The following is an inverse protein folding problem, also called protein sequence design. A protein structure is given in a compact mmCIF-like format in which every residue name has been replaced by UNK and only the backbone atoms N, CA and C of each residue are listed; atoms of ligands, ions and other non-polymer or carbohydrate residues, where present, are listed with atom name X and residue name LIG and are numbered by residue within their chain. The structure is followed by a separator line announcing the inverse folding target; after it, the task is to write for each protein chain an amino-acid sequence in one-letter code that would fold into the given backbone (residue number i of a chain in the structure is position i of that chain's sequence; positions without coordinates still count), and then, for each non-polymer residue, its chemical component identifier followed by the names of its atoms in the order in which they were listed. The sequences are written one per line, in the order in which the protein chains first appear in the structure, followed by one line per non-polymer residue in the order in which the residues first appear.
data_IF_732340659952
#
_entry.id   IF_732340659952
#
_cell.length_a   1.000
_cell.length_b   1.000
_cell.length_c   1.000
_cell.angle_alpha   90.00
_cell.angle_beta   90.00
_cell.angle_gamma   90.00
#
_symmetry.space_group_name_H-M   'P 1'
#
loop_
_entity.id
_entity.type
_entity.pdbx_description
1 polymer ?
#
# COMPACT_ATOMS: atom_id res chain seq x y z
N UNK A 1 10.18 1.79 8.99
CA UNK A 1 8.44 0.91 9.34
C UNK A 1 8.50 0.05 10.66
N UNK A 2 9.53 -0.49 11.15
CA UNK A 2 9.25 -1.51 12.40
C UNK A 2 8.60 -0.55 13.67
N UNK A 3 9.89 0.44 13.75
CA UNK A 3 9.58 1.50 14.73
C UNK A 3 8.14 2.49 14.97
N UNK A 4 8.29 2.64 13.44
CA UNK A 4 6.86 3.42 13.43
C UNK A 4 5.40 2.67 14.06
N UNK A 5 5.28 1.57 13.29
CA UNK A 5 4.42 0.93 13.81
C UNK A 5 3.69 1.01 14.79
N UNK A 6 4.58 0.16 15.73
CA UNK A 6 4.31 0.35 17.21
C UNK A 6 4.29 2.06 17.85
N UNK A 7 5.06 2.76 18.03
CA UNK A 7 4.72 4.34 18.04
C UNK A 7 3.77 4.97 17.64
N UNK A 8 3.13 4.94 16.46
CA UNK A 8 1.61 5.29 15.81
C UNK A 8 0.76 4.22 16.94
N UNK A 9 0.62 3.29 17.30
CA UNK A 9 -0.45 2.81 18.38
C UNK A 9 -0.26 2.73 19.46
N UNK A 10 0.65 3.33 20.21
CA UNK A 10 1.14 3.81 20.85
C UNK A 10 0.47 5.35 21.05
N UNK A 11 0.58 6.14 20.17
CA UNK A 11 -0.26 7.49 20.49
C UNK A 11 -1.79 7.03 20.06
N UNK A 12 -2.20 6.01 19.37
CA UNK A 12 -3.62 6.06 19.59
C UNK A 12 -4.15 6.16 20.96
N UNK A 13 -3.44 5.38 22.03
CA UNK A 13 -3.55 4.50 22.94
C UNK A 13 -3.38 6.17 24.01
N UNK A 14 -2.32 6.66 23.63
CA UNK A 14 -2.12 7.99 24.84
C UNK A 14 -3.75 8.48 23.88
N UNK A 15 -3.83 9.07 23.01
CA UNK A 15 -4.84 10.12 22.48
C UNK A 15 -6.41 9.56 23.47
N UNK A 16 -6.77 8.05 23.56
CA UNK A 16 -7.90 7.77 24.18
C UNK A 16 -8.09 8.30 25.55
N UNK A 17 -6.80 7.88 26.54
CA UNK A 17 -6.53 8.17 27.59
C UNK A 17 -6.59 9.79 27.43
N UNK A 18 -5.98 10.32 26.78
CA UNK A 18 -6.24 11.95 27.09
C UNK A 18 -7.90 12.53 26.66
N UNK A 19 -8.50 12.15 25.68
CA UNK A 19 -10.22 11.92 25.89
C UNK A 19 -10.78 11.86 26.70
N UNK A 20 -10.35 10.73 27.51
CA UNK A 20 -11.06 9.70 28.96
C UNK A 20 -10.66 10.70 29.76
N UNK A 21 -9.80 12.14 30.04
CA UNK A 21 -9.49 12.47 31.15
C UNK A 21 -10.08 13.95 31.00
N UNK A 22 -10.72 14.51 29.60
CA UNK A 22 -11.73 15.17 29.16
C UNK A 22 -12.92 14.90 29.43
N UNK A 23 -13.14 13.51 29.81
CA UNK A 23 -14.72 13.30 30.25
C UNK A 23 -15.66 12.50 29.26
N UNK A 24 -14.74 12.49 28.46
CA UNK A 24 -15.10 11.64 27.05
C UNK A 24 -15.55 10.18 27.59
N UNK A 25 -16.40 9.07 26.98
CA UNK A 25 -16.71 8.42 27.52
C UNK A 25 -16.76 7.35 25.80
N UNK A 26 -15.96 6.09 25.73
CA UNK A 26 -15.91 5.70 24.30
C UNK A 26 -16.86 4.31 24.94
N UNK A 27 -17.71 4.07 24.08
CA UNK A 27 -18.54 2.71 24.25
C UNK A 27 -17.63 1.44 23.30
N UNK A 28 -17.01 1.66 22.83
CA UNK A 28 -15.39 0.99 22.14
C UNK A 28 -14.66 1.37 21.82
N UNK A 29 -13.41 0.78 22.43
CA UNK A 29 -12.43 1.90 22.63
C UNK A 29 -11.62 1.04 21.35
N UNK A 30 -12.02 -0.11 20.92
CA UNK A 30 -11.31 -0.72 19.39
C UNK A 30 -11.92 -0.11 18.75
N UNK A 31 -13.15 0.26 18.15
CA UNK A 31 -13.64 1.56 16.86
C UNK A 31 -13.05 2.94 17.14
N UNK A 32 -12.27 3.42 18.13
CA UNK A 32 -11.50 4.33 18.04
C UNK A 32 -10.29 4.31 17.12
N UNK A 33 -10.59 5.71 16.13
CA UNK A 33 -10.17 5.70 14.65
C UNK A 33 -8.99 7.15 15.58
N UNK A 34 -7.68 6.69 15.02
CA UNK A 34 -6.41 7.60 14.80
C UNK A 34 -6.21 8.31 13.83
N UNK A 35 -6.29 9.25 13.55
CA UNK A 35 -5.87 9.90 11.86
C UNK A 35 -4.46 10.61 12.71
N UNK A 36 -3.70 10.46 11.96
CA UNK A 36 -2.64 11.72 11.22
C UNK A 36 -1.72 11.94 10.20
N UNK A 37 -0.96 12.90 9.92
CA UNK A 37 -0.01 12.90 8.28
C UNK A 37 1.27 12.31 8.98
N UNK A 38 1.53 12.22 7.81
CA UNK A 38 3.46 11.40 7.39
C UNK A 38 3.94 12.30 6.67
N UNK A 39 4.97 13.12 6.43
CA UNK A 39 5.84 13.55 5.45
C UNK A 39 7.25 12.65 4.71
N UNK A 40 7.15 12.19 3.66
CA UNK A 40 7.85 11.74 3.09
C UNK A 40 8.99 12.21 2.22
N UNK A 41 10.45 12.93 2.73
CA UNK A 41 11.16 13.64 1.99
C UNK A 41 11.85 12.38 0.22
N UNK A 42 11.60 12.91 -0.74
CA UNK A 42 11.83 12.64 -1.77
C UNK A 42 12.62 13.55 -2.77
N UNK A 43 13.70 13.35 -3.18
CA UNK A 43 14.56 14.32 -4.26
C UNK A 43 14.33 15.80 -3.80
N UNK A 44 14.44 15.95 -2.65
CA UNK A 44 14.28 17.40 -2.01
C UNK A 44 12.36 17.88 -1.96
N UNK A 45 12.07 16.91 -2.28
CA UNK A 45 10.23 17.27 -2.49
C UNK A 45 9.52 16.36 -1.38
N UNK A 46 8.74 17.23 -0.69
CA UNK A 46 7.72 17.01 0.15
C UNK A 46 6.49 15.86 -0.10
N UNK A 47 6.21 15.00 0.21
CA UNK A 47 4.95 14.34 -0.18
C UNK A 47 4.42 14.10 1.33
N UNK A 48 3.16 14.75 1.28
CA UNK A 48 1.93 14.49 2.28
C UNK A 48 1.30 13.02 1.83
N UNK A 49 0.96 12.23 3.51
CA UNK A 49 0.32 11.14 3.68
C UNK A 49 -0.28 11.41 5.14
N UNK A 50 -1.94 10.98 4.98
CA UNK A 50 -2.69 10.79 6.14
C UNK A 50 -2.62 9.15 6.75
N UNK A 51 -2.55 9.34 7.77
CA UNK A 51 -2.19 7.37 8.51
C UNK A 51 -3.81 7.65 8.91
N UNK A 52 -4.36 6.12 8.69
CA UNK A 52 -5.73 5.88 9.42
C UNK A 52 -5.58 4.58 10.84
N UNK A 53 -5.32 4.60 11.56
CA UNK A 53 -5.35 3.44 12.61
C UNK A 53 -6.68 3.08 13.77
N UNK A 54 -6.46 1.64 13.54
CA UNK A 54 -7.30 0.92 14.78
C UNK A 54 -6.52 0.05 15.32
N UNK A 55 -7.16 -1.03 16.13
CA UNK A 55 -6.32 -1.84 16.81
C UNK A 55 -5.71 -2.87 15.67
N UNK A 56 -6.22 -3.04 14.73
CA UNK A 56 -6.13 -4.25 13.40
C UNK A 56 -5.57 -3.70 12.08
N UNK A 57 -5.71 -2.37 12.15
CA UNK A 57 -5.32 -1.59 10.64
C UNK A 57 -4.78 -0.45 10.91
N UNK A 58 -3.31 -0.02 10.00
CA UNK A 58 -3.04 0.66 9.42
C UNK A 58 -2.78 0.64 8.19
N UNK A 59 -3.76 1.77 7.83
CA UNK A 59 -4.03 2.84 6.45
C UNK A 59 -3.54 3.92 6.00
N UNK A 60 -3.17 3.91 4.80
CA UNK A 60 -2.38 5.04 4.27
C UNK A 60 -3.03 5.44 3.30
N UNK A 61 -3.26 6.89 3.20
CA UNK A 61 -3.97 8.05 1.98
C UNK A 61 -3.16 8.68 1.62
N UNK A 62 -3.11 9.59 0.41
CA UNK A 62 -2.43 10.49 -0.16
C UNK A 62 -3.39 11.79 0.31
N UNK A 63 -2.71 12.95 0.60
CA UNK A 63 -2.63 14.46 0.80
C UNK A 63 -2.40 14.54 -0.44
N UNK A 64 -3.38 15.30 -1.03
CA UNK A 64 -2.73 15.96 -2.16
C UNK A 64 -3.83 17.37 -2.20
N UNK A 65 -3.72 18.54 -2.61
CA UNK A 65 -4.20 19.98 -2.75
C UNK A 65 -5.38 19.96 -1.88
N UNK A 66 -5.19 19.75 -0.75
CA UNK A 66 -5.91 19.91 0.30
C UNK A 66 -7.41 18.66 0.33
N UNK A 67 -7.27 17.73 -0.75
CA UNK A 67 -7.78 16.24 -0.79
C UNK A 67 -7.04 15.30 0.15
N UNK A 68 -8.34 14.86 0.30
CA UNK A 68 -7.67 13.32 1.47
C UNK A 68 -7.85 12.00 0.14
N UNK A 69 -7.20 11.13 -0.42
CA UNK A 69 -7.24 10.04 -1.32
C UNK A 69 -7.01 8.98 -1.03
N UNK A 70 -7.98 8.32 -0.89
CA UNK A 70 -8.13 6.67 -0.47
C UNK A 70 -8.02 5.98 -1.34
N UNK A 71 -7.20 4.95 -1.45
CA UNK A 71 -6.97 4.03 -2.34
C UNK A 71 -7.27 2.25 -1.98
N UNK A 72 -7.57 1.53 -2.39
CA UNK A 72 -7.76 0.19 -2.05
C UNK A 72 -6.52 -0.60 -3.28
N UNK A 73 -6.15 -2.07 -2.90
CA UNK A 73 -5.07 -2.14 -3.54
C UNK A 73 -5.57 -2.67 -4.88
N UNK A 74 -6.76 -2.56 -5.19
CA UNK A 74 -7.85 -2.84 -6.46
C UNK A 74 -7.79 -1.56 -7.15
N UNK A 75 -7.79 -0.55 -6.35
CA UNK A 75 -7.65 0.65 -7.26
C UNK A 75 -5.68 1.46 -7.50
N UNK A 76 -4.88 0.90 -6.79
CA UNK A 76 -3.80 0.88 -6.89
C UNK A 76 -3.35 0.45 -8.60
N UNK A 77 -3.50 -1.41 -8.07
CA UNK A 77 -3.54 -1.67 -9.55
C UNK A 77 -4.21 -1.27 -10.72
N UNK A 78 -5.21 -0.70 -10.93
CA UNK A 78 -6.14 -0.28 -11.93
C UNK A 78 -5.07 0.60 -12.32
N UNK A 79 -5.10 2.02 -11.71
CA UNK A 79 -3.98 3.21 -12.23
C UNK A 79 -2.84 2.96 -12.59
N UNK A 80 -2.41 2.05 -12.11
CA UNK A 80 -1.00 1.17 -12.33
C UNK A 80 -1.34 0.31 -14.06
N UNK A 81 -2.34 -0.29 -14.19
CA UNK A 81 -2.49 -0.81 -14.99
C UNK A 81 -2.60 0.01 -16.47
N UNK A 82 -3.40 1.37 -15.92
CA UNK A 82 -3.67 2.20 -16.99
C UNK A 82 -2.59 2.75 -17.98
N UNK A 83 -1.30 2.78 -16.87
CA UNK A 83 -0.51 3.76 -17.74
C UNK A 83 0.24 2.46 -17.87
N UNK A 84 0.90 1.69 -17.50
CA UNK A 84 1.54 0.54 -18.07
C UNK A 84 0.49 0.49 -19.47
N UNK A 85 -0.21 0.33 -19.46
CA UNK A 85 -1.10 0.29 -20.90
C UNK A 85 -1.01 1.55 -22.09
N UNK A 86 -0.46 2.33 -21.42
CA UNK A 86 -0.51 3.38 -22.34
C UNK A 86 1.61 3.80 -22.65
N UNK A 87 2.56 2.77 -22.42
CA UNK A 87 3.74 2.42 -22.38
C UNK A 87 4.38 2.69 -21.29
N UNK A 88 4.24 3.54 -20.05
CA UNK A 88 4.84 3.46 -19.20
C UNK A 88 5.53 2.02 -18.04
N UNK A 89 6.49 1.69 -18.86
CA UNK A 89 7.33 1.06 -18.25
C UNK A 89 8.18 0.91 -17.10
N UNK A 90 8.44 2.53 -16.82
CA UNK A 90 8.76 2.86 -15.31
C UNK A 90 8.11 2.28 -14.60
N UNK A 91 7.18 2.16 -14.77
CA UNK A 91 6.19 1.88 -13.31
C UNK A 91 6.75 -0.01 -12.88
N UNK A 92 6.34 -0.46 -14.22
CA UNK A 92 6.61 -1.82 -14.15
C UNK A 92 8.45 -2.06 -13.05
N UNK A 93 9.34 -1.26 -13.94
CA UNK A 93 10.43 -1.49 -13.29
C UNK A 93 10.89 -1.31 -11.77
N UNK A 94 10.05 0.00 -11.58
CA UNK A 94 10.12 -0.06 -9.81
C UNK A 94 9.62 -1.13 -9.14
N UNK A 95 8.27 -1.67 -9.67
CA UNK A 95 7.76 -2.79 -8.59
C UNK A 95 8.84 -4.00 -8.66
N UNK A 96 9.52 -3.88 -9.96
CA UNK A 96 10.85 -5.47 -10.17
C UNK A 96 11.82 -4.73 -9.44
N UNK A 97 12.32 -3.77 -9.19
CA UNK A 97 13.39 -3.54 -8.32
C UNK A 97 13.40 -2.92 -7.37
N UNK A 98 12.24 -3.40 -6.33
CA UNK A 98 11.89 -2.86 -5.41
C UNK A 98 12.11 -3.39 -4.07
N UNK A 99 12.53 -5.17 -4.52
CA UNK A 99 13.18 -5.77 -3.40
C UNK A 99 14.59 -5.61 -4.08
N UNK A 100 15.31 -5.17 -4.40
CA UNK A 100 16.99 -4.91 -4.20
C UNK A 100 17.23 -3.76 -3.51
N UNK A 101 16.54 -2.92 -3.21
CA UNK A 101 16.95 -1.18 -3.01
C UNK A 101 16.87 -1.88 -1.76
N UNK A 102 18.49 -1.09 -1.37
CA UNK A 102 18.97 -1.30 -0.22
C UNK A 102 19.33 0.51 0.30
N UNK A 103 19.17 1.48 0.05
CA UNK A 103 19.50 2.76 0.27
C UNK A 103 18.10 3.15 0.80
N UNK A 104 17.55 4.10 1.67
CA UNK A 104 16.80 4.24 2.43
C UNK A 104 16.50 5.82 2.27
N UNK A 105 15.11 6.64 2.44
CA UNK A 105 14.88 7.97 2.70
C UNK A 105 14.34 7.78 3.91
N UNK A 106 14.06 8.94 4.30
CA UNK A 106 13.37 9.89 5.59
C UNK A 106 12.05 10.08 4.94
N UNK A 107 11.18 9.48 5.93
CA UNK A 107 9.40 10.31 6.78
C UNK A 107 9.14 10.12 7.54
N UNK A 108 8.55 11.71 7.77
CA UNK A 108 8.75 12.52 9.37
C UNK A 108 7.25 11.90 9.79
N UNK A 109 7.02 11.48 11.43
CA UNK A 109 5.62 11.80 11.53
C UNK A 109 6.12 12.65 13.34
N UNK A 110 5.24 13.04 13.32
CA UNK A 110 5.43 14.47 14.64
C UNK A 110 6.73 14.57 14.68
N UNK A 111 7.49 15.17 14.22
CA UNK A 111 8.99 15.63 14.10
C UNK A 111 9.86 14.58 14.35
N UNK A 112 9.81 12.91 14.67
CA UNK A 112 10.41 11.54 14.61
C UNK A 112 10.58 11.51 12.82
N UNK A 113 11.83 11.21 12.76
CA UNK A 113 12.38 10.81 11.45
C UNK A 113 12.71 9.00 11.29
N UNK A 114 11.85 8.48 10.52
CA UNK A 114 11.82 6.70 10.36
C UNK A 114 12.22 6.50 8.58
N UNK A 115 12.65 5.43 9.05
CA UNK A 115 13.32 4.76 7.33
C UNK A 115 12.25 4.10 6.65
N UNK A 116 12.42 4.45 5.21
CA UNK A 116 11.68 4.05 3.87
C UNK A 116 12.32 3.67 3.08
N UNK A 117 12.11 2.47 2.17
CA UNK A 117 13.00 2.08 0.67
C UNK A 117 13.16 3.62 0.15
N UNK A 118 14.01 4.06 -0.49
CA UNK A 118 14.54 5.34 -1.45
C UNK A 118 14.08 4.69 -2.74
N UNK A 119 13.25 5.61 -3.54
CA UNK A 119 12.71 5.61 -4.61
C UNK A 119 13.67 5.70 -5.72
N UNK A 120 13.44 4.83 -6.69
CA UNK A 120 14.38 5.31 -8.08
C UNK A 120 14.69 6.65 -8.76
N UNK A 121 15.21 7.54 -8.96
CA UNK A 121 15.76 8.47 -9.18
C UNK A 121 14.77 8.73 -10.82
N UNK A 122 14.51 8.12 -11.39
CA UNK A 122 14.91 7.85 -12.55
C UNK A 122 13.12 7.99 -13.25
N UNK A 123 12.23 8.09 -12.00
CA UNK A 123 10.95 7.86 -12.44
C UNK A 123 10.64 9.01 -12.76
N UNK A 124 9.13 9.32 -13.87
CA UNK A 124 9.17 10.32 -14.64
C UNK A 124 7.57 11.16 -13.61
N UNK A 125 8.08 12.49 -13.66
CA UNK A 125 7.10 13.22 -12.81
C UNK A 125 5.70 13.41 -13.75
N UNK A 126 5.42 12.43 -13.95
CA UNK A 126 3.65 12.67 -14.61
C UNK A 126 2.55 12.08 -14.00
N UNK A 127 1.66 12.70 -14.32
CA UNK A 127 0.21 12.88 -13.24
C UNK A 127 -0.82 11.46 -13.76
N UNK A 128 -1.40 11.14 -12.75
CA UNK A 128 -2.20 10.42 -13.49
C UNK A 128 -3.71 10.91 -12.21
N UNK A 129 -4.67 10.84 -13.33
CA UNK A 129 -5.93 11.40 -13.27
C UNK A 129 -6.74 10.31 -12.17
N UNK A 130 -7.18 10.54 -11.11
CA UNK A 130 -7.91 9.40 -10.25
C UNK A 130 -9.48 9.19 -10.77
N UNK A 131 -10.11 7.71 -11.25
CA UNK A 131 -11.28 7.67 -11.88
C UNK A 131 -11.97 7.87 -11.19
N UNK A 132 -13.33 8.80 -11.91
CA UNK A 132 -14.34 9.15 -12.04
C UNK A 132 -14.01 10.83 -10.66
N UNK A 133 -13.18 11.13 -10.53
CA UNK A 133 -12.73 12.10 -9.84
C UNK A 133 -12.09 13.33 -10.63
N UNK A 134 -12.14 14.81 -10.14
CA UNK A 134 -11.37 15.53 -10.99
C UNK A 134 -9.41 15.77 -10.49
N UNK A 135 -9.34 14.94 -9.52
CA UNK A 135 -8.24 14.63 -8.45
C UNK A 135 -7.08 14.18 -9.52
N UNK A 136 -5.78 14.59 -9.47
CA UNK A 136 -4.54 13.88 -9.56
C UNK A 136 -3.58 13.55 -8.75
N UNK A 137 -3.11 12.77 -9.32
CA UNK A 137 -1.69 12.34 -7.86
C UNK A 137 -0.67 11.55 -8.93
N UNK A 138 0.79 12.24 -8.88
CA UNK A 138 2.10 11.67 -9.45
C UNK A 138 2.39 10.53 -9.72
N UNK A 139 3.35 10.45 -10.00
CA UNK A 139 3.64 8.96 -10.09
C UNK A 139 4.34 8.39 -9.03
N UNK A 140 5.26 9.24 -8.27
CA UNK A 140 5.70 9.45 -7.20
C UNK A 140 4.85 9.50 -5.49
N UNK A 141 4.00 9.69 -5.76
CA UNK A 141 2.82 9.97 -4.59
C UNK A 141 1.87 8.20 -5.31
N UNK A 142 2.20 7.75 -6.11
CA UNK A 142 1.31 6.60 -5.98
C UNK A 142 2.12 5.25 -5.50
N UNK A 143 3.73 5.44 -5.88
CA UNK A 143 4.55 4.81 -5.65
C UNK A 143 5.04 4.53 -4.23
N UNK A 144 5.59 5.96 -3.53
CA UNK A 144 5.38 5.64 -2.26
C UNK A 144 4.17 5.37 -1.45
N UNK A 145 2.97 5.80 -1.91
CA UNK A 145 2.17 5.20 -1.29
C UNK A 145 2.26 3.57 -1.80
N UNK A 146 2.34 2.83 -2.03
CA UNK A 146 2.66 1.87 -2.19
C UNK A 146 3.78 1.00 -1.62
N UNK A 147 4.66 1.47 -1.17
CA UNK A 147 6.21 1.44 -0.42
C UNK A 147 5.87 1.38 0.97
N UNK A 148 4.90 2.49 1.26
CA UNK A 148 4.26 2.66 2.70
C UNK A 148 3.26 1.27 3.05
N UNK A 149 2.23 0.76 2.40
CA UNK A 149 1.72 -0.45 2.34
C UNK A 149 2.41 -1.31 2.48
N UNK A 150 3.38 -1.54 1.51
CA UNK A 150 4.54 -2.69 1.39
C UNK A 150 5.09 -2.76 3.00
N UNK A 151 5.68 -1.67 3.03
CA UNK A 151 6.72 -1.66 4.46
C UNK A 151 6.39 -1.93 5.62
N UNK A 152 4.67 -1.47 6.03
CA UNK A 152 4.04 -2.34 6.69
C UNK A 152 3.14 -3.54 6.59
N UNK A 153 3.45 -3.70 5.50
CA UNK A 153 2.76 -5.28 5.62
C UNK A 153 4.30 -6.18 5.63
N UNK A 154 5.14 -5.81 5.26
CA UNK A 154 6.41 -6.38 5.70
C UNK A 154 6.83 -6.88 7.33
N UNK A 155 6.56 -5.45 8.26
CA UNK A 155 6.47 -5.41 9.78
C UNK A 155 5.60 -6.40 10.04
N UNK A 156 4.07 -5.98 9.68
CA UNK A 156 3.00 -7.13 10.13
C UNK A 156 3.14 -8.63 10.00
N UNK A 157 4.28 -9.29 9.10
CA UNK A 157 4.25 -11.09 8.54
C UNK A 157 5.47 -10.66 9.45
N UNK A 158 6.25 -9.80 9.34
CA UNK A 158 7.47 -10.17 10.58
C UNK A 158 7.47 -10.51 11.27
N UNK A 159 6.25 -10.51 12.43
CA UNK A 159 5.81 -10.30 13.23
C UNK A 159 5.27 -12.10 13.77
N UNK A 160 5.40 -12.94 12.80
CA UNK A 160 4.47 -13.96 12.42
C UNK A 160 5.36 -15.30 11.55
N UNK A 161 6.22 -16.30 12.01
CA UNK A 161 6.68 -17.09 11.50
C UNK A 161 5.98 -17.66 10.91
N UNK A 162 5.23 -17.80 10.60
CA UNK A 162 4.26 -18.76 9.32
C UNK A 162 3.92 -17.80 8.15
N UNK A 163 4.10 -16.67 8.30
CA UNK A 163 3.97 -15.28 7.49
C UNK A 163 4.94 -14.98 6.92
N UNK A 164 6.44 -15.00 7.06
CA UNK A 164 7.49 -14.42 6.64
C UNK A 164 8.00 -14.64 5.28
N UNK A 165 7.11 -15.65 4.18
CA UNK A 165 7.23 -16.03 3.24
C UNK A 165 6.26 -14.52 2.35
N UNK A 166 5.26 -13.93 2.83
CA UNK A 166 4.68 -13.31 2.48
C UNK A 166 5.22 -11.68 2.35
N UNK A 167 6.48 -10.96 3.27
CA UNK A 167 7.50 -10.50 2.84
C UNK A 167 7.67 -9.97 1.35
N UNK A 168 7.75 -9.07 1.00
CA UNK A 168 6.96 -8.19 -0.41
C UNK A 168 6.20 -8.78 -1.16
N UNK A 169 5.51 -9.28 -0.63
CA UNK A 169 4.38 -9.97 -1.42
C UNK A 169 3.26 -8.73 -2.24
N UNK A 170 2.90 -7.63 -1.80
CA UNK A 170 2.26 -6.48 -2.48
C UNK A 170 3.02 -6.51 -3.72
N UNK A 171 4.18 -5.96 -3.45
CA UNK A 171 5.04 -5.60 -4.71
C UNK A 171 5.03 -7.06 -5.74
N UNK A 172 5.37 -8.27 -5.27
CA UNK A 172 5.13 -9.46 -6.02
C UNK A 172 3.98 -9.67 -6.86
N UNK A 173 2.59 -9.20 -5.84
CA UNK A 173 1.52 -9.45 -6.18
C UNK A 173 1.06 -8.93 -7.56
N UNK A 174 1.60 -7.15 -7.79
CA UNK A 174 1.14 -6.16 -8.44
C UNK A 174 1.81 -6.60 -10.09
N UNK A 175 3.62 -6.56 -9.58
CA UNK A 175 3.94 -6.74 -10.79
C UNK A 175 3.19 -7.50 -11.63
N UNK A 176 2.91 -9.16 -11.07
CA UNK A 176 2.78 -10.25 -11.64
C UNK A 176 1.22 -9.63 -12.36
N UNK A 177 0.05 -9.06 -12.04
CA UNK A 177 -0.93 -9.08 -12.02
C UNK A 177 -0.64 -7.64 -13.81
N UNK A 178 0.46 -6.89 -13.98
CA UNK A 178 0.68 -5.96 -14.60
C UNK A 178 1.34 -7.01 -15.71
N UNK A 179 2.16 -7.78 -15.94
CA UNK A 179 3.38 -8.62 -16.39
C UNK A 179 2.00 -9.52 -17.18
N UNK A 180 1.08 -10.34 -16.77
CA UNK A 180 0.66 -11.25 -17.07
C UNK A 180 -0.91 -11.15 -18.04
N UNK A 181 -0.95 -11.40 -19.37
CA UNK A 181 -2.00 -10.45 -20.15
C UNK A 181 -2.91 -11.35 -20.71
N UNK A 182 -3.36 -12.21 -19.68
CA UNK A 182 -3.92 -13.64 -20.22
C UNK A 182 -4.94 -14.41 -18.91
N UNK A 183 -5.70 -15.25 -18.92
CA UNK A 183 -5.96 -16.13 -17.63
C UNK A 183 -4.73 -17.08 -17.20
N UNK A 184 -4.84 -16.68 -16.19
CA UNK A 184 -4.16 -17.61 -15.16
C UNK A 184 -4.72 -18.47 -13.91
N UNK A 185 -4.81 -20.04 -14.22
CA UNK A 185 -5.12 -20.67 -12.79
C UNK A 185 -5.32 -20.02 -11.64
N UNK A 186 -3.68 -19.87 -11.24
CA UNK A 186 -3.75 -19.98 -9.41
C UNK A 186 -3.92 -17.99 -9.68
N UNK A 187 -4.54 -17.17 -10.41
CA UNK A 187 -4.36 -16.00 -10.13
C UNK A 187 -6.31 -15.69 -9.96
N UNK A 188 -6.72 -16.85 -10.32
CA UNK A 188 -7.85 -16.73 -10.92
C UNK A 188 -8.74 -17.66 -9.37
N UNK A 189 -8.01 -18.19 -8.86
CA UNK A 189 -7.90 -19.48 -7.53
C UNK A 189 -7.84 -18.38 -6.31
N UNK A 190 -7.22 -16.94 -6.30
CA UNK A 190 -7.22 -15.98 -5.17
C UNK A 190 -8.32 -14.73 -5.68
N UNK A 191 -9.17 -15.15 -6.89
CA UNK A 191 -10.10 -14.50 -7.20
C UNK A 191 -10.04 -13.29 -8.15
N UNK A 192 -8.66 -12.98 -8.77
CA UNK A 192 -8.35 -12.70 -9.94
C UNK A 192 -8.64 -12.92 -11.47
N UNK A 193 -9.63 -12.23 -11.91
CA UNK A 193 -10.30 -13.26 -13.33
C UNK A 193 -9.68 -12.11 -14.39
N UNK A 194 -8.96 -12.40 -15.40
CA UNK A 194 -8.69 -12.33 -16.45
C UNK A 194 -9.63 -11.21 -16.98
N UNK A 195 -10.11 -10.28 -17.72
CA UNK A 195 -11.23 -9.45 -18.43
C UNK A 195 -10.35 -8.99 -19.68
N UNK A 196 -11.06 -9.65 -20.73
CA UNK A 196 -10.11 -9.53 -21.98
C UNK A 196 -10.87 -7.85 -22.33
N UNK A 197 -12.11 -7.56 -21.94
CA UNK A 197 -12.38 -6.02 -22.44
C UNK A 197 -11.28 -4.92 -21.66
N UNK A 198 -10.76 -5.50 -20.67
CA UNK A 198 -10.03 -4.31 -19.88
C UNK A 198 -8.89 -4.52 -20.32
N UNK A 199 -8.30 -5.56 -20.91
CA UNK A 199 -7.28 -6.51 -20.86
C UNK A 199 -6.40 -6.88 -19.80
N UNK A 200 -6.87 -6.78 -17.90
CA UNK A 200 -6.39 -7.12 -17.47
C UNK A 200 -7.18 -7.53 -16.27
N UNK A 201 -6.77 -7.36 -14.91
CA UNK A 201 -7.53 -8.47 -14.03
C UNK A 201 -8.37 -7.56 -13.11
N UNK A 202 -9.66 -8.13 -12.95
CA UNK A 202 -10.96 -7.79 -12.30
C UNK A 202 -10.63 -8.89 -10.67
N UNK A 203 -10.97 -8.34 -9.69
CA UNK A 203 -11.13 -8.69 -8.18
C UNK A 203 -12.29 -9.02 -8.08
N UNK A 204 -13.17 -10.44 -8.19
CA UNK A 204 -14.32 -10.51 -7.81
C UNK A 204 -14.58 -10.33 -6.14
N UNK A 205 -15.62 -9.81 -6.22
CA UNK A 205 -15.87 -9.67 -4.39
C UNK A 205 -16.80 -11.10 -4.45
N UNK A 206 -16.23 -12.71 -4.25
CA UNK A 206 -16.98 -13.46 -3.43
C UNK A 206 -16.69 -13.23 -2.08
N UNK A 207 -17.80 -14.01 -1.34
CA UNK A 207 -18.18 -14.02 -0.09
C UNK A 207 -17.37 -15.24 0.29
N UNK A 208 -15.83 -15.83 -0.29
CA UNK A 208 -15.33 -16.81 0.52
C UNK A 208 -14.75 -16.89 1.50
N UNK A 209 -14.69 -17.33 2.20
CA UNK A 209 -14.52 -17.61 3.70
C UNK A 209 -13.47 -18.63 3.74
N UNK A 210 -11.91 -18.10 4.18
CA UNK A 210 -10.41 -18.83 4.51
C UNK A 210 -9.39 -17.83 4.84
N UNK A 211 -8.47 -18.32 5.10
CA UNK A 211 -7.03 -17.60 5.30
C UNK A 211 -6.47 -17.04 4.58
N UNK A 212 -6.37 -18.05 3.30
CA UNK A 212 -5.75 -17.13 2.18
C UNK A 212 -6.69 -16.21 1.31
N UNK A 213 -8.03 -15.68 1.96
CA UNK A 213 -8.68 -14.79 1.29
C UNK A 213 -8.60 -13.98 1.96
N UNK A 214 -7.94 -13.63 2.98
CA UNK A 214 -7.14 -12.47 4.03
C UNK A 214 -5.86 -12.21 2.55
N UNK A 215 -5.45 -12.70 2.41
CA UNK A 215 -4.04 -12.53 1.81
C UNK A 215 -3.74 -12.50 0.14
N UNK A 216 -4.80 -12.30 -0.09
CA UNK A 216 -5.49 -12.25 -1.76
C UNK A 216 -4.61 -11.08 -2.60
N UNK A 217 -4.14 -10.41 -1.67
CA UNK A 217 -3.58 -9.25 -1.93
C UNK A 217 -1.47 -8.91 -2.04
N UNK A 218 -1.55 -10.77 -1.88
CA UNK A 218 0.09 -11.11 -1.66
C UNK A 218 0.64 -12.25 -1.83
N UNK A 219 1.50 -11.94 -2.08
CA UNK A 219 2.06 -13.67 -3.05
C UNK A 219 3.57 -14.16 -2.29
N UNK A 220 3.71 -15.03 -1.87
CA UNK A 220 4.98 -15.59 -1.53
C UNK A 220 5.87 -15.96 -2.64
N UNK A 221 6.96 -15.91 -2.41
CA UNK A 221 7.99 -16.46 -3.69
C UNK A 221 7.51 -17.63 -4.21
N UNK A 222 7.24 -18.63 -3.38
CA UNK A 222 6.92 -19.81 -4.40
C UNK A 222 5.18 -19.75 -5.02
N UNK A 223 4.73 -19.14 -4.86
CA UNK A 223 3.34 -18.68 -5.47
C UNK A 223 3.45 -17.97 -6.68
N UNK A 224 4.71 -17.05 -6.40
CA UNK A 224 5.13 -16.52 -7.68
C UNK A 224 5.71 -17.45 -8.34
N UNK A 225 6.39 -17.90 -8.31
CA UNK A 225 6.98 -19.22 -8.88
C UNK A 225 6.19 -20.48 -9.81
N UNK A 226 4.17 -20.14 -9.14
CA UNK A 226 3.89 -20.81 -9.90
C UNK A 226 2.95 -20.11 -10.85
N UNK A 227 2.99 -18.90 -10.61
CA UNK A 227 2.35 -18.01 -11.45
C UNK A 227 2.64 -17.72 -13.18
N UNK A 228 4.28 -17.88 -13.01
CA UNK A 228 5.25 -18.46 -13.93
C UNK A 228 5.05 -19.08 -14.84
#
# INVERSE_FOLDING_TARGET
MKEFVPAARTDRRRQIIEYEKKGYEFINKNEFIYINKITVLDNDENYEYGIRLNPNEVYFYIINDGASIYLSIYEIYVLLKGEVSKGSIELLNVLKEYPNIKETTIFRYKGICYELKKLNNSLANKMINISKTSLKISYRQLVILIYLIQEKSNYLFGLSDDKVGYIDGLIRMLYNLLKINSENSFLKSLGWIYDSDFLGYKLVKEKKRGLRNKYRYYLTADEERSIL
#
